data_IF_181028402335
#
_entry.id   IF_181028402335
#
_cell.length_a   1.000
_cell.length_b   1.000
_cell.length_c   1.000
_cell.angle_alpha   90.00
_cell.angle_beta   90.00
_cell.angle_gamma   90.00
#
_symmetry.space_group_name_H-M   'P 1'
#
loop_
_entity.id
_entity.type
_entity.pdbx_description
1 polymer ?
#
# COMPACT_ATOMS: atom_id res chain seq x y z
N UNK A 1 12.92 -6.53 -4.47
CA UNK A 1 13.09 -4.98 -3.62
C UNK A 1 11.98 -4.32 -2.94
N UNK A 2 11.47 -4.74 -1.64
CA UNK A 2 10.11 -3.91 -1.43
C UNK A 2 10.04 -2.32 -1.22
N UNK A 3 9.47 -1.74 -2.64
CA UNK A 3 9.11 -0.48 -2.74
C UNK A 3 9.01 0.56 -1.91
N UNK A 4 7.65 -0.29 -1.51
CA UNK A 4 6.62 0.91 -0.43
C UNK A 4 6.82 1.26 0.75
N UNK A 5 8.17 -0.04 1.62
CA UNK A 5 9.09 0.35 2.82
C UNK A 5 9.96 1.32 2.38
N UNK A 6 10.94 1.67 1.15
CA UNK A 6 11.88 2.16 0.48
C UNK A 6 11.13 4.23 0.52
N UNK A 7 10.13 3.91 0.28
CA UNK A 7 9.27 5.10 -0.37
C UNK A 7 8.61 5.95 1.18
N UNK A 8 8.18 5.43 2.00
CA UNK A 8 7.36 5.33 3.08
C UNK A 8 8.95 6.16 3.88
N UNK A 9 10.15 5.45 4.26
CA UNK A 9 11.65 5.71 5.07
C UNK A 9 11.98 6.95 4.42
N UNK A 10 11.72 7.02 3.10
CA UNK A 10 12.42 8.50 2.22
C UNK A 10 11.67 9.51 2.71
N UNK A 11 9.91 9.66 2.49
CA UNK A 11 8.98 10.64 2.81
C UNK A 11 9.53 11.04 3.72
N UNK A 12 9.28 10.00 4.92
CA UNK A 12 9.44 10.43 6.55
C UNK A 12 10.89 11.42 6.75
N UNK A 13 11.96 10.80 5.84
CA UNK A 13 13.35 11.69 6.51
C UNK A 13 13.29 13.34 5.48
N UNK A 14 12.34 13.24 4.37
CA UNK A 14 12.54 14.12 3.22
C UNK A 14 11.39 15.65 3.88
N UNK A 15 10.45 15.10 4.70
CA UNK A 15 9.32 16.01 4.99
C UNK A 15 9.38 15.57 6.40
N UNK A 16 10.18 16.76 7.22
CA UNK A 16 9.93 16.62 8.34
C UNK A 16 8.58 17.50 9.47
N UNK A 17 8.17 18.30 8.57
CA UNK A 17 6.69 18.70 9.42
C UNK A 17 5.24 18.29 8.20
N UNK A 18 5.54 16.77 7.78
CA UNK A 18 4.76 16.32 7.10
C UNK A 18 3.37 15.52 8.62
N UNK A 19 2.11 16.39 7.75
CA UNK A 19 1.25 15.56 9.08
C UNK A 19 0.35 14.48 8.38
N UNK A 20 -0.04 14.47 7.37
CA UNK A 20 -0.74 13.35 6.59
C UNK A 20 -0.38 12.78 5.48
N UNK A 21 0.10 11.66 4.99
CA UNK A 21 0.22 10.64 3.87
C UNK A 21 -0.95 10.02 3.53
N UNK A 22 -1.47 10.48 2.34
CA UNK A 22 -2.44 9.52 1.32
C UNK A 22 -2.07 8.66 0.60
N UNK A 23 -1.92 7.85 0.22
CA UNK A 23 -1.71 6.72 -0.53
C UNK A 23 -2.56 5.41 -1.35
N UNK A 24 -2.57 4.55 -2.27
CA UNK A 24 -3.73 4.20 -2.72
C UNK A 24 -2.50 2.63 -3.02
N UNK A 25 -2.86 1.17 -2.61
CA UNK A 25 -2.51 -0.18 -3.18
C UNK A 25 -3.25 -0.59 -3.83
N UNK A 26 -2.90 -1.47 -4.84
CA UNK A 26 -3.85 -2.91 -5.26
C UNK A 26 -3.87 -3.59 -4.35
N UNK A 27 -4.43 -4.77 -3.50
CA UNK A 27 -4.48 -6.06 -2.93
C UNK A 27 -4.67 -6.62 -3.33
N UNK A 28 -3.92 -7.89 -2.86
CA UNK A 28 -4.80 -9.28 -2.95
C UNK A 28 -5.45 -9.64 -1.79
N UNK A 29 -6.36 -10.66 -2.37
CA UNK A 29 -7.27 -11.30 -1.29
C UNK A 29 -6.92 -11.63 0.09
N UNK A 30 -5.79 -12.34 0.04
CA UNK A 30 -5.51 -13.62 0.39
C UNK A 30 -3.90 -13.88 0.24
N UNK A 31 -3.48 -14.48 0.93
CA UNK A 31 -2.01 -15.18 0.54
C UNK A 31 -1.64 -15.70 -0.24
N UNK A 32 -2.66 -16.93 -0.23
CA UNK A 32 -2.55 -17.65 -1.80
C UNK A 32 -2.54 -16.38 -2.85
N UNK A 33 -3.40 -15.76 -3.32
CA UNK A 33 -3.83 -15.36 -4.30
C UNK A 33 -2.32 -13.73 -4.35
N UNK A 34 -1.83 -13.55 -3.34
CA UNK A 34 -0.62 -12.58 -3.26
C UNK A 34 0.40 -12.84 -4.17
N UNK A 35 0.47 -14.77 -4.23
CA UNK A 35 1.59 -14.81 -4.63
C UNK A 35 1.42 -15.50 -6.28
N UNK A 36 0.21 -14.84 -6.57
CA UNK A 36 -0.29 -15.39 -8.11
C UNK A 36 -0.53 -14.01 -8.98
N UNK A 37 -0.68 -14.21 -10.25
CA UNK A 37 -1.47 -12.86 -10.98
C UNK A 37 -2.67 -12.63 -10.70
N UNK A 38 -3.18 -11.60 -10.30
CA UNK A 38 -4.74 -10.98 -10.00
C UNK A 38 -5.28 -10.11 -10.30
N UNK A 39 -6.71 -10.83 -11.07
CA UNK A 39 -7.38 -9.60 -12.31
C UNK A 39 -7.56 -8.55 -10.98
N UNK A 40 -7.93 -7.34 -10.88
CA UNK A 40 -8.80 -6.22 -10.03
C UNK A 40 -10.07 -6.36 -10.77
N UNK A 41 -10.96 -5.57 -9.84
CA UNK A 41 -11.92 -5.18 -10.22
C UNK A 41 -12.39 -4.00 -11.41
N UNK A 42 -11.31 -3.70 -11.61
CA UNK A 42 -11.29 -2.41 -12.84
C UNK A 42 -10.65 -3.20 -14.09
N UNK A 43 -10.17 -4.33 -14.20
CA UNK A 43 -9.54 -5.18 -15.24
C UNK A 43 -8.13 -5.22 -15.35
N UNK A 44 -7.34 -4.30 -14.63
CA UNK A 44 -5.46 -4.69 -14.69
C UNK A 44 -5.40 -5.61 -14.07
N UNK A 45 -4.73 -6.15 -14.34
CA UNK A 45 -3.94 -7.95 -13.88
C UNK A 45 -2.96 -7.33 -12.69
N UNK A 46 -2.71 -7.46 -11.67
CA UNK A 46 -1.15 -6.89 -10.97
C UNK A 46 -0.47 -8.69 -10.18
N UNK A 47 0.61 -7.97 -10.15
CA UNK A 47 1.86 -9.17 -9.19
C UNK A 47 2.15 -8.51 -8.46
N UNK A 48 2.73 -9.70 -8.01
CA UNK A 48 3.74 -9.54 -6.52
C UNK A 48 5.42 -9.38 -6.96
N UNK A 49 5.94 -9.33 -8.01
CA UNK A 49 7.36 -9.23 -8.36
C UNK A 49 7.62 -8.05 -9.67
N UNK A 50 6.27 -7.77 -10.29
CA UNK A 50 6.16 -6.85 -11.21
C UNK A 50 5.33 -5.83 -11.35
N UNK A 51 5.27 -4.88 -12.28
CA UNK A 51 4.17 -3.71 -12.73
C UNK A 51 3.46 -4.12 -12.97
N UNK A 52 1.83 -4.02 -13.15
CA UNK A 52 1.33 -3.37 -11.97
C UNK A 52 1.32 -3.63 -10.40
N UNK A 53 1.89 -3.21 -9.26
CA UNK A 53 1.82 -4.34 -8.30
C UNK A 53 0.67 -4.13 -7.49
N UNK A 54 0.64 -5.60 -6.55
CA UNK A 54 -0.54 -5.79 -5.83
C UNK A 54 0.23 -5.84 -4.42
N UNK A 55 0.23 -5.91 -2.95
CA UNK A 55 0.12 -6.52 -1.61
C UNK A 55 -0.99 -6.89 -0.96
N UNK A 56 -0.43 -7.75 0.38
CA UNK A 56 -1.43 -7.95 1.02
C UNK A 56 -1.58 -6.76 1.86
N UNK A 57 -2.59 -6.80 2.65
CA UNK A 57 -3.49 -5.55 3.41
C UNK A 57 -2.74 -5.41 4.41
N UNK A 58 -2.18 -6.78 4.99
CA UNK A 58 -1.79 -6.50 6.72
C UNK A 58 -0.22 -5.83 6.00
N UNK A 59 0.44 -6.53 4.71
CA UNK A 59 1.37 -6.25 4.84
C UNK A 59 1.58 -4.48 4.79
N UNK A 60 0.83 -4.24 4.05
CA UNK A 60 1.25 -2.53 4.17
C UNK A 60 0.81 -1.63 5.16
N UNK A 61 -0.12 -2.32 5.84
CA UNK A 61 0.05 -1.62 7.47
C UNK A 61 0.75 -1.87 8.03
N UNK A 62 1.77 -3.10 8.24
CA UNK A 62 2.44 -3.53 9.14
C UNK A 62 4.09 -2.69 8.80
N UNK A 63 4.49 -2.84 7.00
CA UNK A 63 5.62 -1.70 6.36
C UNK A 63 5.31 -0.40 6.59
N UNK A 64 4.23 0.19 6.52
CA UNK A 64 3.81 1.42 7.27
C UNK A 64 4.00 1.42 8.72
N UNK A 65 3.84 0.86 9.46
CA UNK A 65 3.46 1.53 10.54
C UNK A 65 5.38 1.00 11.31
N UNK A 66 5.95 -0.05 10.80
CA UNK A 66 7.64 0.16 10.80
C UNK A 66 8.42 0.75 10.74
N UNK A 67 7.51 1.89 9.14
CA UNK A 67 8.40 3.10 8.77
C UNK A 67 8.00 4.41 9.03
N UNK A 68 7.75 4.33 11.07
CA UNK A 68 7.44 5.54 11.69
C UNK A 68 5.77 6.21 11.40
N UNK A 69 5.08 5.83 10.93
CA UNK A 69 3.48 5.96 11.03
C UNK A 69 2.41 5.22 11.82
N UNK A 70 1.22 5.94 12.22
CA UNK A 70 0.03 5.82 12.55
C UNK A 70 -0.52 5.01 11.09
N UNK A 71 -1.69 4.07 10.76
CA UNK A 71 -1.93 4.15 9.55
C UNK A 71 -3.14 3.21 9.95
N UNK A 72 -4.56 3.77 9.36
CA UNK A 72 -5.64 2.78 8.80
C UNK A 72 -5.87 2.50 7.31
N UNK A 73 -6.75 1.27 6.95
CA UNK A 73 -7.08 1.58 5.62
C UNK A 73 -8.89 2.16 5.54
N UNK A 74 -8.66 2.85 4.70
CA UNK A 74 -10.16 3.26 4.40
C UNK A 74 -10.82 2.50 3.71
N UNK A 75 -12.17 3.04 4.81
CA UNK A 75 -13.41 1.65 3.61
C UNK A 75 -13.79 2.20 2.38
N UNK A 76 -13.66 3.08 1.59
CA UNK A 76 -13.88 3.80 0.52
C UNK A 76 -13.09 3.14 -0.23
N UNK A 77 -13.78 2.48 -1.10
CA UNK A 77 -13.49 1.87 -2.55
C UNK A 77 -12.96 3.35 -3.37
N UNK A 78 -12.13 3.17 -3.95
CA UNK A 78 -11.68 4.28 -4.82
C UNK A 78 -12.03 3.30 -6.19
N UNK A 79 -12.35 4.31 -7.33
CA UNK A 79 -12.09 3.84 -8.28
C UNK A 79 -10.66 3.20 -8.81
N UNK A 80 -11.38 2.38 -9.62
CA UNK A 80 -9.96 1.07 -10.28
C UNK A 80 -9.99 0.10 -9.23
N UNK A 81 -10.35 0.06 -8.35
CA UNK A 81 -10.22 -1.43 -7.06
C UNK A 81 -9.04 -1.08 -6.35
N UNK A 82 -8.61 0.21 -6.76
CA UNK A 82 -7.04 0.65 -5.46
C UNK A 82 -8.14 0.71 -4.22
N UNK A 83 -7.03 0.35 -2.84
CA UNK A 83 -7.52 0.93 -1.17
C UNK A 83 -6.72 2.18 -0.87
N UNK A 84 -7.30 3.32 -0.28
CA UNK A 84 -6.75 3.89 0.26
C UNK A 84 -6.29 3.80 1.54
N UNK A 85 -4.92 4.02 1.67
CA UNK A 85 -4.18 4.05 3.58
C UNK A 85 -4.27 5.52 3.70
N UNK A 86 -4.32 5.98 4.97
CA UNK A 86 -3.89 6.90 5.39
C UNK A 86 -3.15 6.99 6.83
N UNK A 87 -2.25 7.61 6.54
CA UNK A 87 -0.84 7.58 7.81
C UNK A 87 -0.65 8.61 8.10
N UNK A 88 -0.24 9.18 9.44
CA UNK A 88 0.08 10.18 10.18
C UNK A 88 1.27 9.81 10.68
N UNK A 89 2.47 10.88 10.34
CA UNK A 89 3.93 10.30 10.79
C UNK A 89 3.63 10.59 12.91
N UNK A 90 4.53 9.75 13.09
CA UNK A 90 4.84 9.20 14.69
C UNK A 90 5.05 10.42 15.35
#
# INVERSE_FOLDING_TARGET
ANHLRRALVQIRARFPALQKLMFTAFLAADASASLLAVKQPDGVVTHDTRAPYHMLAEDVLHLTRVSGFTVHQHQTRLPRGQVLFIATPL
#
